data_IF_279719361065
#
_entry.id   IF_279719361065
#
_cell.length_a   1.000
_cell.length_b   1.000
_cell.length_c   1.000
_cell.angle_alpha   90.00
_cell.angle_beta   90.00
_cell.angle_gamma   90.00
#
_symmetry.space_group_name_H-M   'P 1'
#
loop_
_entity.id
_entity.type
_entity.pdbx_description
1 polymer ?
#
# COMPACT_ATOMS: atom_id res chain seq x y z
N UNK A 1 32.50 -50.81 -13.33
CA UNK A 1 31.42 -50.23 -13.84
C UNK A 1 31.78 -49.63 -15.62
N UNK A 2 31.16 -50.01 -16.67
CA UNK A 2 31.19 -50.04 -17.48
C UNK A 2 31.16 -48.45 -17.76
N UNK A 3 32.08 -47.72 -19.45
CA UNK A 3 31.54 -46.53 -19.63
C UNK A 3 29.82 -46.71 -19.45
N UNK A 4 29.01 -46.86 -20.10
CA UNK A 4 27.57 -47.48 -20.06
C UNK A 4 26.95 -47.08 -18.76
N UNK A 5 27.08 -47.68 -17.75
CA UNK A 5 26.90 -47.93 -16.43
C UNK A 5 26.93 -46.37 -15.59
N UNK A 6 28.36 -46.13 -16.25
CA UNK A 6 28.68 -44.90 -15.66
C UNK A 6 28.35 -43.43 -16.27
N UNK A 7 27.69 -43.45 -17.31
CA UNK A 7 27.20 -42.20 -17.94
C UNK A 7 25.67 -42.34 -17.38
N UNK A 8 25.25 -43.36 -17.45
CA UNK A 8 23.48 -43.96 -16.66
C UNK A 8 23.59 -43.27 -15.15
N UNK A 9 24.85 -43.77 -14.59
CA UNK A 9 24.64 -43.19 -13.11
C UNK A 9 24.88 -41.94 -12.81
N UNK A 10 25.29 -41.58 -13.53
CA UNK A 10 25.55 -39.86 -13.79
C UNK A 10 24.19 -39.24 -14.08
N UNK A 11 23.43 -39.54 -15.23
CA UNK A 11 21.83 -39.03 -15.34
C UNK A 11 20.68 -39.67 -14.10
N UNK A 12 20.76 -40.43 -13.77
CA UNK A 12 20.33 -41.21 -12.54
C UNK A 12 20.57 -39.87 -11.14
N UNK A 13 21.97 -39.71 -11.09
CA UNK A 13 22.03 -39.06 -9.74
C UNK A 13 21.51 -37.37 -9.83
N UNK A 14 21.09 -36.85 -10.99
CA UNK A 14 20.49 -35.55 -11.23
C UNK A 14 18.91 -35.49 -11.25
N UNK A 15 18.17 -36.91 -11.45
CA UNK A 15 16.90 -37.10 -11.81
C UNK A 15 15.69 -35.53 -10.79
N UNK A 16 16.21 -36.18 -9.84
CA UNK A 16 15.36 -35.66 -8.91
C UNK A 16 15.01 -33.99 -8.80
N UNK A 17 16.51 -33.07 -9.12
CA UNK A 17 16.76 -31.99 -9.09
C UNK A 17 16.23 -31.46 -10.54
N UNK A 18 16.58 -32.09 -11.47
CA UNK A 18 16.36 -31.91 -12.99
C UNK A 18 14.68 -31.77 -13.17
N UNK A 19 14.30 -32.66 -12.37
CA UNK A 19 12.88 -32.98 -12.39
C UNK A 19 11.76 -31.69 -11.56
N UNK A 20 12.78 -31.03 -11.15
CA UNK A 20 12.39 -29.40 -10.40
C UNK A 20 12.93 -28.52 -11.19
N UNK A 21 13.96 -28.06 -11.52
CA UNK A 21 14.74 -27.31 -12.12
C UNK A 21 15.16 -27.27 -14.00
N UNK A 22 15.31 -28.40 -14.62
CA UNK A 22 15.21 -28.60 -15.58
C UNK A 22 15.23 -30.17 -16.58
N UNK A 23 13.85 -30.38 -16.14
CA UNK A 23 12.75 -31.31 -16.61
C UNK A 23 12.64 -31.61 -18.47
N UNK A 24 13.23 -30.45 -19.24
CA UNK A 24 13.33 -30.29 -20.40
C UNK A 24 14.74 -30.59 -21.04
N UNK A 25 15.62 -30.65 -19.94
CA UNK A 25 16.98 -30.84 -20.76
C UNK A 25 17.18 -32.22 -20.13
N UNK A 26 16.91 -32.66 -18.66
CA UNK A 26 16.29 -34.33 -18.82
C UNK A 26 16.13 -35.54 -19.64
N UNK A 27 14.46 -34.42 -20.34
CA UNK A 27 13.57 -35.50 -21.43
C UNK A 27 14.53 -35.96 -22.36
N UNK A 28 15.50 -34.58 -22.94
CA UNK A 28 16.37 -35.04 -24.02
C UNK A 28 17.80 -35.66 -23.61
N UNK A 29 18.22 -36.10 -22.01
CA UNK A 29 18.98 -37.12 -21.79
C UNK A 29 18.86 -38.52 -21.80
N UNK A 30 17.22 -38.77 -21.29
CA UNK A 30 16.67 -40.26 -21.34
C UNK A 30 16.47 -40.73 -23.08
N UNK A 31 16.25 -39.61 -23.59
CA UNK A 31 16.14 -39.78 -25.32
C UNK A 31 17.36 -40.04 -25.78
N UNK A 32 18.19 -39.60 -25.68
CA UNK A 32 20.36 -40.07 -25.79
C UNK A 32 20.53 -41.49 -25.03
N UNK A 33 19.91 -41.63 -23.91
CA UNK A 33 19.79 -42.74 -23.33
C UNK A 33 19.45 -44.12 -24.05
N UNK A 34 18.02 -43.55 -24.15
CA UNK A 34 17.29 -45.10 -25.31
C UNK A 34 17.65 -45.24 -26.39
N UNK A 35 18.02 -44.30 -27.33
CA UNK A 35 19.16 -44.60 -28.08
C UNK A 35 20.45 -45.40 -28.08
N UNK A 36 21.17 -44.75 -26.82
CA UNK A 36 22.23 -45.71 -26.35
C UNK A 36 21.86 -47.33 -26.34
N UNK A 37 21.15 -47.53 -25.46
CA UNK A 37 19.96 -48.58 -25.43
C UNK A 37 19.70 -49.63 -26.44
N UNK A 38 18.94 -49.05 -27.26
CA UNK A 38 18.93 -49.61 -28.87
C UNK A 38 20.51 -49.74 -29.79
N UNK A 39 21.32 -49.16 -29.39
CA UNK A 39 22.43 -49.62 -30.15
C UNK A 39 22.76 -50.97 -29.50
N UNK A 40 23.07 -50.74 -27.92
CA UNK A 40 23.58 -52.17 -27.27
C UNK A 40 22.65 -53.43 -27.42
N UNK A 41 21.47 -53.26 -27.71
CA UNK A 41 20.75 -54.12 -28.07
C UNK A 41 20.67 -55.05 -29.76
N UNK A 42 21.63 -54.01 -30.72
CA UNK A 42 21.44 -54.51 -31.88
C UNK A 42 23.18 -55.00 -32.17
N UNK A 43 24.10 -54.49 -31.45
CA UNK A 43 25.16 -55.55 -30.89
C UNK A 43 25.13 -56.68 -30.15
N UNK A 44 24.08 -56.61 -29.41
CA UNK A 44 24.16 -58.07 -28.56
C UNK A 44 23.44 -59.12 -29.29
N UNK A 45 22.26 -58.89 -30.79
CA UNK A 45 21.86 -59.65 -31.24
C UNK A 45 22.98 -59.92 -32.74
N UNK A 46 23.83 -59.24 -32.97
CA UNK A 46 25.56 -59.49 -33.70
C UNK A 46 26.18 -60.70 -32.94
N UNK A 47 26.37 -61.03 -34.05
CA UNK A 47 27.37 -62.84 -33.32
C UNK A 47 28.96 -62.05 -32.73
N UNK A 48 29.26 -63.20 -32.17
CA UNK A 48 30.52 -62.29 -31.35
C UNK A 48 31.53 -61.99 -32.08
N UNK A 49 32.01 -62.48 -33.29
CA UNK A 49 32.74 -61.79 -33.67
C UNK A 49 32.71 -61.19 -34.87
N UNK A 50 31.68 -60.03 -34.81
CA UNK A 50 31.55 -59.06 -35.80
C UNK A 50 30.46 -58.22 -34.99
N UNK A 51 30.83 -58.25 -34.03
CA UNK A 51 30.12 -57.12 -32.90
C UNK A 51 31.10 -55.49 -32.93
N UNK A 52 30.85 -54.40 -33.56
CA UNK A 52 31.45 -53.30 -32.96
C UNK A 52 31.33 -51.85 -32.72
N UNK A 53 31.65 -51.86 -31.62
CA UNK A 53 31.38 -50.53 -30.54
C UNK A 53 32.20 -49.18 -30.88
N UNK A 54 32.54 -49.00 -32.02
CA UNK A 54 32.67 -47.93 -32.57
C UNK A 54 31.47 -46.53 -32.33
N UNK A 55 30.41 -46.78 -32.83
CA UNK A 55 28.87 -46.24 -32.81
C UNK A 55 28.75 -46.36 -31.05
N UNK A 56 28.50 -47.33 -30.53
CA UNK A 56 28.31 -47.31 -29.06
C UNK A 56 29.02 -46.18 -28.57
N UNK A 57 30.68 -46.16 -28.35
CA UNK A 57 31.35 -45.51 -28.28
C UNK A 57 30.87 -43.57 -28.35
N UNK A 58 30.50 -43.38 -29.64
CA UNK A 58 30.13 -41.95 -30.07
C UNK A 58 28.78 -41.93 -29.08
N UNK A 59 28.08 -42.93 -28.72
CA UNK A 59 26.49 -42.45 -28.50
C UNK A 59 26.70 -41.99 -26.44
N UNK A 60 27.98 -42.45 -26.14
CA UNK A 60 27.93 -42.89 -24.81
C UNK A 60 28.83 -41.20 -24.59
N UNK A 61 29.55 -40.65 -25.53
CA UNK A 61 30.15 -39.26 -25.62
C UNK A 61 28.66 -38.44 -25.76
N UNK A 62 28.08 -38.83 -26.78
CA UNK A 62 26.52 -37.86 -26.77
C UNK A 62 25.76 -37.84 -25.89
N UNK A 63 25.39 -39.19 -24.84
CA UNK A 63 25.09 -39.06 -23.62
C UNK A 63 25.17 -38.17 -22.79
N UNK A 64 27.01 -38.34 -22.48
CA UNK A 64 27.72 -37.65 -21.41
C UNK A 64 27.35 -35.84 -21.52
N UNK A 65 27.79 -35.77 -23.04
CA UNK A 65 27.41 -34.17 -23.42
C UNK A 65 25.80 -33.82 -22.92
N UNK A 66 24.75 -34.39 -23.29
CA UNK A 66 23.30 -33.74 -22.77
C UNK A 66 23.37 -33.92 -21.34
N UNK A 67 23.98 -35.39 -20.42
CA UNK A 67 24.39 -35.03 -18.80
C UNK A 67 24.74 -33.47 -18.30
N UNK A 68 25.88 -33.33 -19.38
CA UNK A 68 26.23 -31.76 -18.60
C UNK A 68 25.82 -31.14 -18.96
N UNK A 69 24.33 -30.92 -20.55
CA UNK A 69 23.39 -29.77 -20.30
C UNK A 69 22.75 -29.73 -19.19
N UNK A 70 21.88 -31.21 -18.85
CA UNK A 70 21.21 -31.35 -17.84
C UNK A 70 22.15 -30.28 -16.08
N UNK A 71 23.17 -30.85 -16.35
CA UNK A 71 23.80 -30.55 -15.19
C UNK A 71 23.76 -28.49 -14.97
N UNK A 72 24.04 -28.57 -16.08
CA UNK A 72 24.25 -26.90 -16.41
C UNK A 72 22.95 -25.99 -16.35
N UNK A 73 22.15 -26.31 -16.91
CA UNK A 73 20.83 -25.85 -17.14
C UNK A 73 20.18 -25.84 -15.51
N UNK A 74 20.36 -27.01 -15.17
CA UNK A 74 20.07 -27.00 -12.89
C UNK A 74 20.41 -26.10 -12.04
N UNK A 75 21.98 -25.83 -12.88
CA UNK A 75 22.69 -24.62 -12.37
C UNK A 75 22.31 -23.50 -12.61
N UNK A 76 21.99 -22.72 -13.89
CA UNK A 76 21.61 -21.67 -14.50
C UNK A 76 20.44 -21.38 -13.88
N UNK A 77 19.08 -22.43 -13.69
CA UNK A 77 18.23 -21.85 -13.32
C UNK A 77 17.66 -21.85 -12.04
N UNK A 78 18.43 -22.56 -11.25
CA UNK A 78 18.81 -22.06 -9.58
C UNK A 78 19.22 -20.82 -9.31
N UNK A 79 20.62 -20.46 -10.26
CA UNK A 79 21.26 -19.14 -10.41
C UNK A 79 20.51 -17.66 -10.52
N UNK A 80 19.22 -17.91 -11.54
CA UNK A 80 18.06 -17.50 -12.16
C UNK A 80 17.37 -17.20 -11.27
N UNK A 81 16.57 -18.56 -10.36
CA UNK A 81 15.72 -18.01 -9.08
C UNK A 81 16.50 -17.26 -8.25
N UNK A 82 17.32 -17.68 -7.48
CA UNK A 82 18.33 -17.05 -6.03
C UNK A 82 18.19 -15.12 -6.54
N UNK A 83 18.62 -14.81 -8.25
CA UNK A 83 18.90 -13.45 -8.29
C UNK A 83 17.49 -12.75 -8.55
N UNK A 84 16.92 -13.43 -8.98
CA UNK A 84 15.08 -12.84 -8.97
C UNK A 84 14.24 -12.59 -7.64
N UNK A 85 14.82 -14.07 -7.17
CA UNK A 85 13.97 -13.77 -5.27
C UNK A 85 14.60 -12.89 -4.73
N UNK A 86 15.88 -12.24 -4.57
CA UNK A 86 16.36 -11.17 -4.60
C UNK A 86 16.37 -9.86 -4.61
N UNK A 87 15.84 -9.56 -6.18
CA UNK A 87 15.31 -8.50 -6.42
C UNK A 87 14.07 -8.05 -5.88
N UNK A 88 12.98 -9.13 -5.82
CA UNK A 88 11.68 -9.11 -5.33
C UNK A 88 12.02 -8.71 -3.65
N UNK A 89 12.78 -9.30 -3.25
CA UNK A 89 13.43 -9.32 -1.33
C UNK A 89 13.44 -7.34 -1.34
N UNK A 90 14.69 -7.20 -2.18
CA UNK A 90 14.91 -5.93 -2.02
C UNK A 90 14.21 -4.44 -2.35
N UNK A 91 12.53 -5.12 -3.18
CA UNK A 91 11.41 -4.52 -3.56
C UNK A 91 10.51 -4.42 -2.39
N UNK A 92 10.45 -5.38 -1.78
CA UNK A 92 9.54 -5.63 -0.36
C UNK A 92 10.32 -4.60 0.51
N UNK A 93 11.41 -4.62 0.67
CA UNK A 93 12.26 -3.71 1.44
C UNK A 93 12.03 -2.32 1.43
N UNK A 94 12.09 -1.85 -0.48
CA UNK A 94 11.77 -0.10 -0.72
C UNK A 94 10.26 -0.13 -0.37
N UNK A 95 9.62 -1.33 0.16
CA UNK A 95 7.93 -1.13 -0.42
C UNK A 95 7.44 -0.75 1.47
N UNK A 96 8.01 -1.77 2.13
CA UNK A 96 8.30 -1.55 3.88
C UNK A 96 8.63 -0.53 4.20
N UNK A 97 9.49 0.08 3.96
CA UNK A 97 10.35 1.58 4.42
C UNK A 97 9.16 2.60 3.70
N UNK A 98 8.85 2.53 2.35
CA UNK A 98 8.06 3.28 2.15
C UNK A 98 6.71 3.58 2.76
N UNK A 99 5.99 2.71 3.01
CA UNK A 99 4.90 2.13 3.81
C UNK A 99 5.08 3.06 5.64
N UNK A 100 6.03 2.48 5.87
CA UNK A 100 6.43 3.03 7.35
C UNK A 100 7.00 4.79 7.28
N UNK A 101 7.35 5.16 6.21
CA UNK A 101 7.32 7.13 5.84
C UNK A 101 6.14 7.38 5.56
N UNK A 102 5.20 6.63 5.11
CA UNK A 102 3.67 7.41 4.65
C UNK A 102 3.02 7.33 6.36
N UNK A 103 3.31 6.33 6.97
CA UNK A 103 2.66 6.06 7.91
C UNK A 103 3.23 7.61 8.95
N UNK A 104 4.75 7.71 9.09
CA UNK A 104 5.25 8.38 9.89
C UNK A 104 4.51 10.25 9.63
N UNK A 105 4.37 10.13 8.01
CA UNK A 105 4.16 11.43 7.22
C UNK A 105 1.97 11.92 7.78
N UNK A 106 1.53 10.94 8.26
CA UNK A 106 -0.06 11.49 8.17
C UNK A 106 0.33 12.06 10.08
N UNK A 107 -0.58 13.06 10.07
CA UNK A 107 -0.72 13.63 10.98
C UNK A 107 -0.97 12.56 12.32
N UNK A 108 -0.69 13.18 13.76
CA UNK A 108 -1.46 12.55 14.61
C UNK A 108 -2.83 12.52 14.81
N UNK A 109 -3.25 13.68 15.08
CA UNK A 109 -5.19 13.71 15.27
C UNK A 109 -5.42 12.62 13.93
N UNK A 110 -5.08 13.07 12.47
CA UNK A 110 -5.80 12.30 11.41
C UNK A 110 -5.59 10.61 11.33
N UNK A 111 -4.59 10.30 11.91
CA UNK A 111 -4.29 9.13 12.57
C UNK A 111 -4.86 8.11 13.74
N UNK A 112 -6.32 7.19 13.24
CA UNK A 112 -6.60 6.40 14.48
C UNK A 112 -5.66 5.61 15.10
N UNK A 113 -5.21 5.00 16.39
CA UNK A 113 -4.35 4.32 16.52
C UNK A 113 -4.84 2.92 16.41
N UNK A 114 -5.91 2.33 16.41
CA UNK A 114 -5.90 0.87 15.80
C UNK A 114 -5.50 0.87 14.52
N UNK A 115 -5.82 1.82 13.53
CA UNK A 115 -5.76 1.98 11.86
C UNK A 115 -3.51 1.71 11.74
N UNK A 116 -2.87 2.53 12.91
CA UNK A 116 -1.71 2.60 12.88
C UNK A 116 -0.81 1.39 13.49
N UNK A 117 -1.40 0.78 14.56
CA UNK A 117 -1.32 -0.57 14.92
C UNK A 117 -1.25 -1.64 13.69
N UNK A 118 -2.42 -1.39 13.40
CA UNK A 118 -3.34 -2.38 12.40
C UNK A 118 -2.04 -2.61 10.96
N UNK A 119 -1.65 -1.78 10.38
CA UNK A 119 -0.78 -1.49 9.40
C UNK A 119 0.99 -1.80 9.80
N UNK A 120 1.13 -1.53 11.28
CA UNK A 120 2.07 -1.76 11.88
C UNK A 120 2.55 -3.22 12.22
N UNK A 121 1.04 -3.97 12.59
CA UNK A 121 0.97 -5.21 12.42
C UNK A 121 1.43 -6.16 10.86
N UNK A 122 0.53 -5.83 10.51
CA UNK A 122 0.75 -5.85 8.81
C UNK A 122 2.30 -6.19 8.39
N UNK A 123 2.80 -5.03 8.51
CA UNK A 123 4.55 -5.09 8.08
C UNK A 123 5.20 -5.88 9.01
N UNK A 124 5.19 -6.04 10.46
CA UNK A 124 5.53 -7.15 10.89
C UNK A 124 5.73 -8.28 10.25
N UNK A 125 4.39 -8.72 9.96
CA UNK A 125 4.12 -10.34 9.09
C UNK A 125 4.85 -10.10 8.26
N UNK A 126 5.03 -9.16 6.90
CA UNK A 126 5.88 -9.10 5.91
C UNK A 126 7.33 -9.21 6.34
N UNK A 127 7.95 -8.58 7.34
CA UNK A 127 9.09 -9.05 7.63
C UNK A 127 9.80 -10.23 8.10
N UNK A 128 8.42 -10.90 9.28
CA UNK A 128 8.51 -12.34 8.77
C UNK A 128 8.92 -13.29 8.05
N UNK A 129 7.85 -12.98 7.06
CA UNK A 129 8.04 -13.22 5.67
C UNK A 129 9.34 -13.71 4.87
N UNK A 130 10.20 -12.20 5.21
CA UNK A 130 11.29 -12.22 4.10
C UNK A 130 12.37 -12.91 5.24
N UNK A 131 12.40 -13.03 6.76
CA UNK A 131 12.77 -13.81 7.25
C UNK A 131 13.03 -15.06 7.10
N UNK A 132 11.83 -15.93 6.52
CA UNK A 132 11.49 -17.20 6.00
C UNK A 132 12.20 -17.09 4.39
N UNK A 133 11.84 -16.48 4.09
CA UNK A 133 12.54 -16.32 2.72
C UNK A 133 13.95 -16.75 2.84
N UNK A 134 14.51 -15.78 3.66
CA UNK A 134 16.36 -15.82 3.37
C UNK A 134 16.02 -17.08 4.09
N UNK A 135 15.54 -17.81 4.70
CA UNK A 135 15.63 -19.61 5.44
C UNK A 135 15.67 -20.50 4.37
N UNK A 136 14.91 -20.05 3.39
CA UNK A 136 14.33 -20.74 2.62
C UNK A 136 15.85 -20.99 1.15
N UNK A 137 15.74 -19.67 0.83
CA UNK A 137 16.90 -19.64 -0.01
C UNK A 137 18.43 -19.95 0.71
N UNK A 138 19.05 -20.03 2.03
CA UNK A 138 19.82 -20.37 2.70
C UNK A 138 19.79 -21.77 2.29
N UNK A 139 18.67 -22.74 2.60
CA UNK A 139 18.09 -24.02 2.29
C UNK A 139 18.07 -24.68 0.93
N UNK A 140 18.39 -23.91 -0.11
CA UNK A 140 18.21 -24.40 -1.45
C UNK A 140 17.24 -24.34 -1.63
N UNK A 141 16.00 -24.47 -0.84
CA UNK A 141 14.91 -24.52 -1.41
C UNK A 141 13.75 -23.59 -2.33
N UNK A 142 14.33 -23.03 -3.61
CA UNK A 142 14.22 -21.64 -4.35
C UNK A 142 13.18 -21.10 -4.69
N UNK A 143 12.13 -22.66 -5.22
CA UNK A 143 10.68 -22.12 -5.88
C UNK A 143 9.70 -22.16 -4.63
N UNK A 144 9.63 -22.46 -3.09
CA UNK A 144 9.22 -22.29 -1.93
C UNK A 144 9.77 -20.43 -1.29
N UNK A 145 11.29 -20.55 -1.68
CA UNK A 145 11.23 -18.96 -1.12
C UNK A 145 11.24 -17.74 -1.92
N UNK A 146 10.76 -18.52 -3.20
CA UNK A 146 9.95 -17.25 -4.73
C UNK A 146 8.90 -17.10 -4.50
N UNK A 147 8.29 -18.16 -4.02
CA UNK A 147 6.63 -18.14 -3.83
C UNK A 147 6.33 -17.26 -2.40
N UNK A 148 7.06 -17.87 -1.35
CA UNK A 148 6.75 -16.88 -0.19
C UNK A 148 7.24 -15.31 -0.36
N UNK A 149 8.62 -14.50 -1.34
CA UNK A 149 9.03 -13.60 -1.54
C UNK A 149 7.66 -12.68 -2.01
N UNK A 150 7.18 -13.68 -3.44
CA UNK A 150 5.89 -12.65 -4.03
C UNK A 150 4.74 -12.50 -3.17
N UNK A 151 4.22 -13.61 -2.09
CA UNK A 151 3.73 -13.49 -1.14
C UNK A 151 3.69 -12.42 -0.37
N UNK A 152 4.62 -11.93 0.16
CA UNK A 152 5.15 -10.83 1.28
C UNK A 152 5.02 -9.31 0.24
N UNK A 153 5.88 -9.53 -0.77
CA UNK A 153 5.58 -8.38 -1.71
C UNK A 153 4.25 -7.78 -2.11
N UNK A 154 2.95 -9.05 -2.32
CA UNK A 154 1.96 -8.49 -2.59
C UNK A 154 1.37 -7.79 -0.95
N UNK A 155 1.47 -8.59 -0.32
CA UNK A 155 1.31 -8.13 0.97
C UNK A 155 1.24 -6.41 1.52
N UNK A 156 2.91 -6.47 1.02
CA UNK A 156 3.61 -4.99 1.52
C UNK A 156 2.48 -3.80 0.15
N UNK A 157 2.64 -4.19 -0.92
CA UNK A 157 1.86 -3.70 -1.96
C UNK A 157 0.19 -2.91 -1.66
N UNK A 158 -0.34 -4.00 -0.98
CA UNK A 158 -1.84 -3.86 -0.27
C UNK A 158 -2.13 -2.88 1.07
N UNK A 159 -0.41 -2.89 2.17
CA UNK A 159 -0.25 -1.87 2.76
C UNK A 159 -0.42 -0.80 2.12
N UNK A 160 0.81 -0.18 1.15
CA UNK A 160 0.58 0.91 0.23
C UNK A 160 -0.11 1.49 0.11
N UNK A 161 -1.35 0.32 -0.73
CA UNK A 161 -2.21 0.47 -1.28
C UNK A 161 -3.38 1.07 -0.09
N UNK A 162 -3.53 0.60 1.04
CA UNK A 162 -4.36 1.17 2.18
C UNK A 162 -4.13 2.43 2.72
N UNK A 163 -2.97 2.63 3.04
CA UNK A 163 -2.18 3.70 3.12
C UNK A 163 -2.52 5.25 2.25
N UNK A 164 -2.51 5.03 0.90
CA UNK A 164 -3.01 5.70 0.10
C UNK A 164 -3.96 6.31 -0.27
N UNK A 165 -5.22 5.44 -0.25
CA UNK A 165 -6.23 5.00 -0.19
C UNK A 165 -7.04 5.97 0.85
N UNK A 166 -6.17 6.09 2.47
CA UNK A 166 -6.61 6.39 3.44
C UNK A 166 -6.53 8.42 3.45
N UNK A 167 -4.73 8.73 3.18
CA UNK A 167 -5.08 9.91 2.73
C UNK A 167 -5.66 10.47 1.89
N UNK A 168 -6.09 9.89 0.80
CA UNK A 168 -6.78 10.09 0.07
C UNK A 168 -8.17 10.47 0.78
N UNK A 169 -9.03 9.49 1.37
CA UNK A 169 -9.84 10.20 2.03
C UNK A 169 -9.69 11.06 3.19
N UNK A 170 -8.65 11.68 3.22
CA UNK A 170 -8.23 12.42 4.77
C UNK A 170 -8.23 13.66 3.71
N UNK A 171 -7.70 13.85 2.41
CA UNK A 171 -7.53 14.51 1.89
C UNK A 171 -8.82 15.39 1.45
N UNK A 172 -9.71 15.01 0.66
CA UNK A 172 -11.15 14.78 0.45
C UNK A 172 -12.05 14.96 1.11
N UNK A 173 -12.14 14.36 2.49
CA UNK A 173 -12.39 15.65 3.72
C UNK A 173 -12.17 16.83 4.16
N UNK A 174 -10.93 17.27 3.94
CA UNK A 174 -10.04 18.54 4.15
C UNK A 174 -10.93 19.64 3.13
N UNK A 175 -10.54 19.03 1.92
CA UNK A 175 -10.95 19.83 1.01
C UNK A 175 -12.75 20.43 1.16
N UNK A 176 -13.10 18.94 1.58
CA UNK A 176 -14.58 19.18 1.45
C UNK A 176 -15.29 20.05 2.32
N UNK A 177 -14.75 20.26 3.95
CA UNK A 177 -14.56 20.83 4.44
C UNK A 177 -14.14 22.60 4.81
N UNK A 178 -13.45 22.55 4.01
CA UNK A 178 -12.71 24.14 3.20
C UNK A 178 -13.84 24.52 2.46
N UNK A 179 -14.47 23.43 1.40
CA UNK A 179 -15.46 24.02 0.18
C UNK A 179 -17.04 24.61 1.40
N UNK A 180 -17.18 23.51 2.49
CA UNK A 180 -18.53 24.37 3.34
C UNK A 180 -18.19 25.69 4.13
N UNK A 181 -16.91 25.95 4.33
CA UNK A 181 -16.51 27.02 5.24
C UNK A 181 -16.41 28.58 4.24
N UNK A 182 -16.11 27.89 3.09
CA UNK A 182 -16.19 29.16 1.71
C UNK A 182 -17.41 29.18 1.73
N UNK A 183 -18.66 28.96 1.67
CA UNK A 183 -20.19 28.46 1.62
C UNK A 183 -20.70 29.48 2.85
N UNK A 184 -19.94 29.53 4.00
CA UNK A 184 -20.59 30.22 4.81
C UNK A 184 -21.23 28.80 5.95
N UNK A 185 -21.28 27.46 5.36
CA UNK A 185 -21.82 26.69 6.35
C UNK A 185 -20.92 26.30 7.37
N UNK A 186 -21.39 25.88 8.61
CA UNK A 186 -20.70 25.50 10.39
C UNK A 186 -21.26 24.37 10.97
N UNK A 187 -20.87 23.98 11.58
CA UNK A 187 -21.08 23.33 12.99
C UNK A 187 -21.24 23.55 13.96
N UNK A 188 -22.34 23.63 14.36
CA UNK A 188 -22.47 24.13 16.18
C UNK A 188 -22.58 22.95 16.98
N UNK A 189 -21.50 22.78 17.57
CA UNK A 189 -20.79 21.43 18.57
C UNK A 189 -21.98 21.12 19.80
N UNK A 190 -22.45 22.32 20.34
CA UNK A 190 -23.60 21.94 21.45
C UNK A 190 -24.62 22.51 21.57
N UNK A 191 -26.12 22.80 22.45
CA UNK A 191 -26.95 23.57 22.19
C UNK A 191 -26.45 25.27 22.92
N UNK A 192 -26.85 26.16 22.27
CA UNK A 192 -26.55 27.38 22.53
C UNK A 192 -27.40 28.68 22.42
N UNK A 193 -27.53 29.96 22.69
CA UNK A 193 -28.46 30.51 23.08
C UNK A 193 -28.06 31.76 21.74
N UNK A 194 -29.20 31.78 20.67
CA UNK A 194 -28.83 33.37 19.51
C UNK A 194 -30.36 33.66 20.07
N UNK A 195 -29.94 35.01 20.26
CA UNK A 195 -31.11 36.34 20.20
C UNK A 195 -31.83 35.67 21.90
N UNK A 196 -31.48 34.97 23.03
CA UNK A 196 -31.69 34.38 23.95
C UNK A 196 -32.77 33.43 23.64
N UNK A 197 -33.31 33.12 22.66
CA UNK A 197 -33.57 31.37 22.15
C UNK A 197 -32.71 30.20 21.87
N UNK A 198 -33.11 29.56 22.04
CA UNK A 198 -32.42 28.02 21.95
C UNK A 198 -31.76 27.92 20.74
N UNK A 199 -30.40 27.76 20.26
CA UNK A 199 -30.29 27.38 18.81
C UNK A 199 -29.56 25.55 19.22
N UNK A 200 -30.04 24.52 18.58
CA UNK A 200 -29.53 23.31 18.73
C UNK A 200 -28.08 23.15 18.23
N UNK A 201 -27.67 22.08 18.45
CA UNK A 201 -26.66 21.69 17.88
C UNK A 201 -26.51 20.87 16.59
N UNK A 202 -25.56 21.09 15.68
CA UNK A 202 -25.74 20.65 14.56
C UNK A 202 -25.44 21.81 13.16
N UNK A 203 -25.40 21.38 11.89
CA UNK A 203 -24.88 22.23 10.87
C UNK A 203 -26.36 23.29 10.59
N UNK A 204 -25.33 24.63 10.14
CA UNK A 204 -26.17 25.73 9.98
C UNK A 204 -25.40 26.36 8.72
N UNK A 205 -25.98 26.98 7.50
CA UNK A 205 -26.11 28.09 6.30
C UNK A 205 -26.03 29.13 7.06
N UNK A 206 -24.49 30.11 7.33
CA UNK A 206 -24.68 31.58 7.78
C UNK A 206 -24.94 32.66 6.68
N UNK A 207 -26.15 33.28 6.95
CA UNK A 207 -27.06 34.36 6.22
C UNK A 207 -26.39 35.69 6.61
N UNK A 208 -26.13 36.57 5.53
CA UNK A 208 -26.40 38.37 6.78
C UNK A 208 -27.70 38.74 6.19
N UNK A 209 -28.77 38.58 7.18
CA UNK A 209 -29.79 39.12 7.28
C UNK A 209 -30.08 40.57 6.38
N UNK A 210 -31.13 41.27 5.61
CA UNK A 210 -31.33 42.25 4.95
C UNK A 210 -31.51 43.33 5.80
N UNK A 211 -32.56 43.09 7.30
CA UNK A 211 -32.48 44.03 8.21
C UNK A 211 -31.27 44.00 9.21
N UNK A 212 -31.66 45.35 10.38
CA UNK A 212 -30.94 45.47 11.27
C UNK A 212 -30.24 46.67 11.49
N UNK A 213 -30.00 47.00 12.49
CA UNK A 213 -29.43 48.32 12.96
C UNK A 213 -28.28 48.69 12.39
N UNK A 214 -28.16 49.58 11.50
CA UNK A 214 -26.74 50.29 10.58
C UNK A 214 -25.57 50.25 11.04
N UNK A 215 -24.51 50.27 10.99
CA UNK A 215 -23.04 51.19 11.40
C UNK A 215 -22.29 49.90 12.16
N UNK A 216 -22.63 49.27 12.81
CA UNK A 216 -21.75 48.69 14.21
C UNK A 216 -21.83 47.05 14.41
N UNK A 217 -23.05 46.63 14.17
CA UNK A 217 -23.68 45.44 13.98
C UNK A 217 -24.92 44.33 12.90
N UNK A 218 -24.61 43.57 12.86
CA UNK A 218 -25.72 43.56 11.68
C UNK A 218 -26.00 41.82 11.96
N UNK A 219 -27.24 41.41 11.86
CA UNK A 219 -27.93 40.14 11.75
C UNK A 219 -27.23 39.00 11.22
N UNK A 220 -26.96 38.03 12.26
CA UNK A 220 -26.79 36.88 11.22
C UNK A 220 -27.52 35.25 11.30
N UNK A 221 -28.00 34.90 10.33
CA UNK A 221 -28.93 33.95 10.38
C UNK A 221 -28.54 32.71 10.22
N UNK A 222 -29.04 32.02 11.30
CA UNK A 222 -28.64 30.36 11.12
C UNK A 222 -29.59 29.81 10.80
N UNK A 223 -29.04 29.04 9.32
CA UNK A 223 -30.10 28.63 8.40
C UNK A 223 -29.76 26.88 8.11
N UNK A 224 -31.30 26.22 8.70
CA UNK A 224 -30.80 24.82 8.77
C UNK A 224 -32.41 24.02 7.70
N UNK A 225 -31.86 23.62 6.70
CA UNK A 225 -32.84 23.03 5.51
C UNK A 225 -33.34 24.18 4.68
N UNK A 226 -34.11 24.72 5.11
CA UNK A 226 -35.03 25.79 4.29
C UNK A 226 -35.37 27.04 5.23
N UNK A 227 -35.16 26.85 6.73
CA UNK A 227 -35.91 27.14 7.15
C UNK A 227 -34.86 28.33 8.46
N UNK A 228 -35.09 29.62 8.22
CA UNK A 228 -34.15 30.39 9.55
C UNK A 228 -34.19 29.62 11.35
N UNK A 229 -33.22 29.00 11.45
CA UNK A 229 -33.28 28.44 13.12
C UNK A 229 -33.41 29.68 14.30
N UNK A 230 -32.66 30.11 14.18
CA UNK A 230 -32.08 30.94 15.30
C UNK A 230 -31.48 32.70 14.45
N UNK A 231 -31.28 33.51 14.93
CA UNK A 231 -30.85 34.47 14.47
C UNK A 231 -29.61 35.21 15.79
N UNK A 232 -28.53 35.93 15.37
CA UNK A 232 -27.53 36.11 16.24
C UNK A 232 -26.90 37.53 16.30
N UNK A 233 -26.62 38.46 16.86
CA UNK A 233 -26.63 39.46 16.59
C UNK A 233 -25.08 39.79 16.53
N UNK A 234 -24.05 40.39 15.29
CA UNK A 234 -23.15 39.93 15.10
C UNK A 234 -22.42 41.25 15.04
N UNK A 235 -20.93 41.43 15.92
CA UNK A 235 -19.82 42.69 15.82
C UNK A 235 -19.32 42.50 14.67
N UNK A 236 -19.07 43.80 13.93
CA UNK A 236 -18.65 44.04 12.27
C UNK A 236 -17.30 44.71 12.95
N UNK A 237 -16.77 44.10 12.12
CA UNK A 237 -15.49 44.08 11.79
C UNK A 237 -14.41 44.23 11.02
N UNK A 238 -14.08 45.59 10.09
CA UNK A 238 -13.40 46.09 8.94
C UNK A 238 -12.03 44.63 9.42
N UNK A 239 -11.56 44.35 8.30
CA UNK A 239 -10.30 43.98 8.07
C UNK A 239 -9.09 44.47 8.68
N UNK A 240 -8.54 46.16 8.40
CA UNK A 240 -8.12 46.55 8.67
C UNK A 240 -7.73 46.61 10.14
N UNK A 241 -8.52 46.72 11.08
CA UNK A 241 -8.55 46.52 12.46
C UNK A 241 -8.31 44.75 13.38
N UNK A 242 -8.61 44.15 12.41
CA UNK A 242 -8.18 42.14 12.16
C UNK A 242 -7.03 42.06 12.56
N UNK A 243 -6.17 42.92 12.12
CA UNK A 243 -4.64 42.35 12.78
C UNK A 243 -4.47 42.76 13.39
N UNK A 244 -5.06 43.39 14.54
CA UNK A 244 -4.65 43.39 15.97
C UNK A 244 -5.47 42.69 16.88
N UNK A 245 -6.15 41.83 16.55
CA UNK A 245 -7.51 40.59 17.04
C UNK A 245 -6.94 39.35 16.60
N UNK A 246 -6.56 39.31 15.65
CA UNK A 246 -6.10 37.42 15.09
C UNK A 246 -4.64 37.50 14.78
N UNK A 247 -4.10 36.23 15.42
CA UNK A 247 -2.85 35.61 14.96
C UNK A 247 -2.82 34.59 13.40
N UNK A 248 -3.72 34.36 13.32
CA UNK A 248 -3.92 33.13 12.36
C UNK A 248 -4.61 32.85 11.18
N UNK A 249 -4.05 34.66 10.64
CA UNK A 249 -4.50 35.05 9.48
C UNK A 249 -6.12 35.35 9.01
N UNK A 250 -6.30 36.56 8.37
CA UNK A 250 -7.54 36.63 7.75
C UNK A 250 -8.21 35.57 7.06
N UNK A 251 -9.37 35.27 7.78
CA UNK A 251 -10.30 34.82 6.91
C UNK A 251 -10.68 35.43 5.95
N UNK A 252 -10.63 34.78 4.40
CA UNK A 252 -11.72 35.21 3.67
C UNK A 252 -12.88 35.28 2.97
N UNK A 253 -13.89 35.40 2.88
CA UNK A 253 -14.83 34.94 2.23
C UNK A 253 -15.50 33.35 3.10
N UNK A 254 -14.93 33.07 4.24
CA UNK A 254 -15.23 32.01 5.18
C UNK A 254 -15.74 31.96 6.39
N UNK A 255 -16.34 31.06 6.90
CA UNK A 255 -17.60 31.18 8.52
C UNK A 255 -16.27 29.86 9.07
N UNK A 256 -16.24 29.91 10.28
CA UNK A 256 -15.56 29.26 11.15
C UNK A 256 -16.33 29.63 12.69
N UNK A 257 -16.15 28.40 13.46
CA UNK A 257 -16.77 28.30 14.64
C UNK A 257 -15.58 27.97 15.82
N UNK A 258 -15.54 28.63 16.83
CA UNK A 258 -14.51 28.40 17.66
C UNK A 258 -14.92 28.33 19.38
N UNK A 259 -14.85 27.48 20.00
CA UNK A 259 -15.00 27.11 21.45
C UNK A 259 -14.63 27.40 22.39
N UNK A 260 -14.92 28.35 22.65
CA UNK A 260 -13.75 29.25 24.17
C UNK A 260 -14.44 28.89 25.40
N UNK A 261 -13.33 28.99 25.95
CA UNK A 261 -13.11 28.92 27.95
C UNK A 261 -13.75 27.26 28.12
N UNK A 262 -13.17 26.42 28.17
CA UNK A 262 -13.24 24.83 28.58
C UNK A 262 -15.14 24.15 28.12
N UNK A 263 -15.27 25.05 26.85
CA UNK A 263 -16.77 24.83 25.78
C UNK A 263 -18.10 25.42 26.28
N UNK A 264 -17.39 26.05 27.26
CA UNK A 264 -18.62 27.58 27.70
C UNK A 264 -19.31 28.60 26.67
N UNK A 265 -18.34 28.51 25.77
CA UNK A 265 -18.82 29.58 25.11
C UNK A 265 -18.37 29.57 23.50
N UNK A 266 -18.87 29.39 22.44
CA UNK A 266 -19.50 29.56 21.32
C UNK A 266 -18.92 30.85 20.24
N UNK A 267 -18.60 30.78 19.37
CA UNK A 267 -17.91 32.03 18.78
C UNK A 267 -18.12 31.41 17.75
N UNK A 268 -18.92 31.95 16.64
CA UNK A 268 -19.18 32.24 14.82
C UNK A 268 -18.35 33.54 14.55
N UNK A 269 -17.74 33.25 13.15
CA UNK A 269 -17.05 33.97 12.53
C UNK A 269 -17.63 33.84 11.53
N UNK A 270 -18.10 34.53 10.53
CA UNK A 270 -18.25 34.80 9.06
C UNK A 270 -17.66 36.03 8.63
N UNK A 271 -16.87 35.83 7.26
CA UNK A 271 -16.11 37.17 6.85
C UNK A 271 -17.02 36.63 5.43
N UNK A 272 -17.18 37.97 4.80
CA UNK A 272 -17.99 38.28 3.62
C UNK A 272 -17.48 39.65 3.06
N UNK A 273 -16.81 39.71 1.82
CA UNK A 273 -16.10 40.63 1.07
C UNK A 273 -15.11 41.31 1.90
N UNK A 274 -14.63 40.63 2.51
CA UNK A 274 -13.40 41.27 3.60
C UNK A 274 -13.91 42.30 4.81
N UNK A 275 -15.17 41.92 5.17
CA UNK A 275 -16.07 42.39 6.55
C UNK A 275 -15.78 41.00 7.72
N UNK A 276 -15.56 40.92 8.90
CA UNK A 276 -15.99 40.25 9.85
C UNK A 276 -17.31 40.35 10.47
N UNK A 277 -17.81 38.82 10.80
CA UNK A 277 -18.95 39.31 11.59
C UNK A 277 -18.95 38.14 12.84
N UNK A 278 -18.50 38.60 13.66
CA UNK A 278 -18.67 37.78 15.05
C UNK A 278 -19.82 37.39 16.02
N UNK A 279 -20.60 36.43 16.14
CA UNK A 279 -21.49 35.90 17.16
C UNK A 279 -21.06 35.37 18.34
N UNK A 280 -21.32 36.21 19.29
CA UNK A 280 -20.88 35.13 20.91
C UNK A 280 -22.11 34.45 20.83
N UNK A 281 -21.70 33.22 20.92
CA UNK A 281 -23.50 32.59 21.56
C UNK A 281 -22.74 31.81 22.81
N UNK A 282 -23.75 32.16 23.93
CA UNK A 282 -24.00 31.48 25.15
C UNK A 282 -24.30 30.06 25.32
N UNK A 283 -23.81 29.58 26.48
CA UNK A 283 -24.57 27.92 26.57
C UNK A 283 -26.35 27.93 26.49
N UNK A 284 -27.14 27.27 25.71
CA UNK A 284 -28.32 27.17 26.14
C UNK A 284 -29.13 26.62 27.83
#
# INVERSE_FOLDING_TARGET
MGPVDAVKARLAAVEVEADTYASGAYGNAEDAVVQLDAELEVQAQNFALFRDYERTNELIGSVGTVVDAVEEAISAEKERLRTETGRVVSSIEDEVTTARMSITEIPEDDLPEEQAMAWGSDLNNVESSLGETGRLLAGGQLIDAQSEANSALASAQGVNSGISSFIAEIERLREEEEGRRARGEITIPSPVRADGEELAAGMYLLRLADDGPESSARWVEFVSGDSVAGRGLAVVISDDAMSEISESGMLRNEARVEVLKEADYVRVWLNREGVNYLVHLPPA
#
